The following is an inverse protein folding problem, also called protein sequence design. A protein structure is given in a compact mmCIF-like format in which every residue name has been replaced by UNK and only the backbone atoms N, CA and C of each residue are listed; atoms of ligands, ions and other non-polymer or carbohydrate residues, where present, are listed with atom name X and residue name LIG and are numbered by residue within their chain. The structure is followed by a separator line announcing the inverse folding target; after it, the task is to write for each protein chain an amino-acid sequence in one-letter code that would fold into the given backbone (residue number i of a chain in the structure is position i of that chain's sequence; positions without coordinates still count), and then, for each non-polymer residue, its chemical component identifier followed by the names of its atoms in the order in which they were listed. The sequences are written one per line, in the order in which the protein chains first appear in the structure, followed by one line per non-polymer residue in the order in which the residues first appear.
data_IF_250074864892
#
_entry.id   IF_250074864892
#
_cell.length_a   1.000
_cell.length_b   1.000
_cell.length_c   1.000
_cell.angle_alpha   90.00
_cell.angle_beta   90.00
_cell.angle_gamma   90.00
#
_symmetry.space_group_name_H-M   'P 1'
#
loop_
_entity.id
_entity.type
_entity.pdbx_description
1 polymer ?
#
# COMPACT_ATOMS: atom_id res chain seq x y z
N UNK A 1 46.86 -10.31 -70.99
CA UNK A 1 47.89 -9.22 -69.72
C UNK A 1 46.73 -8.90 -69.84
N UNK A 2 46.12 -8.53 -68.34
CA UNK A 2 46.53 -7.77 -67.05
C UNK A 2 45.77 -6.25 -67.03
N UNK A 3 44.79 -6.04 -66.21
CA UNK A 3 44.51 -5.83 -65.18
C UNK A 3 43.09 -5.08 -64.64
N UNK A 4 42.35 -5.53 -63.76
CA UNK A 4 41.37 -5.13 -63.58
C UNK A 4 41.55 -4.53 -61.82
N UNK A 5 41.25 -3.18 -61.49
CA UNK A 5 41.72 -2.67 -59.80
C UNK A 5 40.33 -3.12 -58.98
N UNK A 6 40.43 -3.69 -57.70
CA UNK A 6 39.44 -4.31 -57.08
C UNK A 6 39.98 -2.86 -55.68
N UNK A 7 38.07 -2.15 -55.62
CA UNK A 7 38.71 -1.18 -54.66
C UNK A 7 38.28 -1.72 -53.16
N UNK A 8 39.55 -0.99 -52.44
CA UNK A 8 39.34 -1.17 -50.84
C UNK A 8 38.28 -0.03 -49.86
N UNK A 9 37.17 -0.77 -49.80
CA UNK A 9 36.16 0.12 -49.36
C UNK A 9 35.54 -0.71 -47.75
N UNK A 10 36.66 -1.71 -46.94
CA UNK A 10 36.16 -2.22 -46.31
C UNK A 10 36.81 -1.51 -44.91
N UNK A 11 38.07 -0.85 -45.10
CA UNK A 11 38.85 -0.41 -43.71
C UNK A 11 37.89 0.46 -42.88
N UNK A 12 37.03 1.78 -43.79
CA UNK A 12 36.36 2.80 -42.84
C UNK A 12 35.25 2.66 -42.45
N UNK A 13 34.52 1.78 -42.83
CA UNK A 13 32.93 1.84 -41.88
C UNK A 13 33.67 1.00 -40.67
N UNK A 14 34.16 0.16 -40.36
CA UNK A 14 34.32 -0.62 -39.25
C UNK A 14 35.48 0.73 -38.14
N UNK A 15 36.05 1.33 -38.80
CA UNK A 15 36.45 2.36 -37.83
C UNK A 15 35.56 3.47 -37.10
N UNK A 16 34.41 3.51 -38.09
CA UNK A 16 33.71 4.43 -37.77
C UNK A 16 32.58 3.64 -36.69
N UNK A 17 32.27 2.50 -36.92
CA UNK A 17 31.39 1.77 -35.84
C UNK A 17 32.04 1.81 -35.20
N UNK A 18 33.25 1.11 -34.57
CA UNK A 18 34.03 1.23 -33.39
C UNK A 18 34.11 2.84 -32.31
N UNK A 19 34.42 3.67 -33.31
CA UNK A 19 34.56 5.07 -32.89
C UNK A 19 33.17 5.34 -32.00
N UNK A 20 31.85 4.79 -32.99
CA UNK A 20 30.17 5.08 -32.52
C UNK A 20 29.80 4.13 -31.13
N UNK A 21 30.41 2.89 -31.26
CA UNK A 21 30.31 2.29 -30.16
C UNK A 21 31.19 2.77 -28.58
N UNK A 22 32.19 3.16 -28.60
CA UNK A 22 33.07 3.93 -27.85
C UNK A 22 32.37 5.48 -27.45
N UNK A 23 31.90 6.14 -28.28
CA UNK A 23 31.29 7.43 -27.48
C UNK A 23 29.79 6.89 -27.20
N UNK A 24 29.04 5.75 -27.39
CA UNK A 24 27.71 5.42 -27.15
C UNK A 24 28.19 4.72 -25.67
N UNK A 25 29.10 4.06 -25.56
CA UNK A 25 29.97 3.56 -23.93
C UNK A 25 30.03 4.71 -23.27
N UNK A 26 30.87 5.62 -24.08
CA UNK A 26 31.39 6.72 -22.76
C UNK A 26 29.82 7.58 -22.18
N UNK A 27 29.18 7.77 -23.43
CA UNK A 27 27.47 8.65 -23.09
C UNK A 27 26.80 7.98 -21.71
N UNK A 28 26.70 6.62 -21.88
CA UNK A 28 26.11 5.60 -20.55
C UNK A 28 26.65 5.56 -19.66
N UNK A 29 28.43 6.03 -19.25
CA UNK A 29 29.21 5.86 -18.52
C UNK A 29 28.95 7.09 -17.24
N UNK A 30 29.27 8.07 -18.38
CA UNK A 30 28.70 9.44 -18.16
C UNK A 30 27.57 9.92 -16.95
N UNK A 31 26.20 9.27 -17.87
CA UNK A 31 25.27 9.77 -17.30
C UNK A 31 24.87 8.39 -15.91
N UNK A 32 25.66 7.08 -16.33
CA UNK A 32 25.08 6.12 -15.07
C UNK A 32 26.18 7.12 -13.86
N UNK A 33 27.18 7.97 -14.17
CA UNK A 33 27.88 8.24 -13.12
C UNK A 33 27.31 9.47 -13.03
N UNK A 34 26.50 9.87 -13.76
CA UNK A 34 25.90 11.49 -13.21
C UNK A 34 24.87 11.26 -12.62
N UNK A 35 23.66 10.19 -12.55
CA UNK A 35 22.36 10.01 -12.11
C UNK A 35 23.04 9.02 -10.56
N UNK A 36 24.28 8.11 -10.42
CA UNK A 36 24.48 8.22 -9.32
C UNK A 36 25.13 9.12 -8.58
N UNK A 37 25.75 10.04 -8.80
CA UNK A 37 25.98 11.35 -8.52
C UNK A 37 25.15 12.32 -7.86
N UNK A 38 24.21 12.55 -8.75
CA UNK A 38 22.65 12.75 -8.28
C UNK A 38 22.39 12.36 -7.27
N UNK A 39 22.09 10.82 -7.28
CA UNK A 39 21.29 10.13 -6.39
C UNK A 39 22.24 10.32 -4.67
N UNK A 40 23.62 10.76 -5.25
CA UNK A 40 24.62 10.58 -3.60
C UNK A 40 24.48 12.21 -3.09
N UNK A 41 24.11 13.02 -4.27
CA UNK A 41 23.62 14.29 -3.79
C UNK A 41 22.22 14.61 -2.87
N UNK A 42 21.60 14.17 -3.55
CA UNK A 42 20.40 13.72 -3.07
C UNK A 42 20.42 13.18 -1.55
N UNK A 43 21.14 12.13 -1.82
CA UNK A 43 20.93 11.16 0.11
C UNK A 43 21.96 12.01 1.36
N UNK A 44 22.54 12.93 0.35
CA UNK A 44 23.82 13.81 1.27
C UNK A 44 23.06 15.63 1.98
N UNK A 45 21.88 15.98 0.66
CA UNK A 45 20.49 16.92 0.74
C UNK A 45 19.94 16.39 1.79
N UNK A 46 19.07 15.55 1.35
CA UNK A 46 18.06 14.42 2.73
C UNK A 46 18.61 14.69 4.08
N UNK A 47 20.17 13.74 4.62
CA UNK A 47 21.01 14.13 5.58
C UNK A 47 20.78 15.67 6.27
N UNK A 48 21.51 16.51 4.73
CA UNK A 48 21.87 17.96 5.74
C UNK A 48 20.20 18.05 5.96
N UNK A 49 19.05 18.14 5.62
CA UNK A 49 18.03 18.66 5.95
C UNK A 49 17.22 17.88 7.03
N UNK A 50 17.84 16.84 7.26
CA UNK A 50 17.48 16.24 8.50
C UNK A 50 18.98 16.45 9.63
N UNK A 51 20.07 17.05 9.37
CA UNK A 51 20.93 17.59 10.19
C UNK A 51 20.76 18.97 10.68
N UNK A 52 19.90 19.34 10.77
CA UNK A 52 19.50 20.72 11.75
C UNK A 52 19.22 20.25 13.17
N UNK A 53 20.05 20.21 13.62
CA UNK A 53 20.13 20.27 15.43
C UNK A 53 18.86 19.08 15.48
N UNK A 54 19.22 18.35 14.96
CA UNK A 54 18.33 17.09 15.91
C UNK A 54 19.57 16.74 17.10
N UNK A 55 19.23 17.11 18.62
CA UNK A 55 19.91 17.13 19.60
C UNK A 55 20.66 15.49 19.36
N UNK A 56 21.81 15.02 19.78
CA UNK A 56 21.80 13.26 19.97
C UNK A 56 21.15 12.76 20.79
N UNK A 57 20.11 11.88 20.40
CA UNK A 57 19.22 11.29 21.02
C UNK A 57 20.22 11.38 22.73
N UNK A 58 18.99 11.55 23.94
CA UNK A 58 19.82 11.51 25.32
C UNK A 58 20.16 9.97 25.51
N UNK A 59 21.44 10.24 25.57
CA UNK A 59 22.59 8.70 26.07
C UNK A 59 22.03 8.54 27.53
N UNK A 60 21.14 8.92 27.97
CA UNK A 60 20.33 8.60 29.45
C UNK A 60 19.04 8.17 29.19
N UNK A 61 18.87 6.77 28.91
CA UNK A 61 17.87 5.78 29.27
C UNK A 61 18.60 5.98 30.98
N UNK A 62 17.44 6.51 31.80
CA UNK A 62 17.50 6.00 33.06
C UNK A 62 17.49 5.03 33.24
N UNK A 63 18.47 3.82 33.91
CA UNK A 63 18.62 2.42 34.20
C UNK A 63 17.64 2.22 34.45
N UNK A 64 16.57 1.28 33.59
CA UNK A 64 15.52 0.84 33.70
C UNK A 64 13.82 0.92 32.89
N UNK A 65 14.15 2.42 32.51
CA UNK A 65 13.14 3.43 31.79
C UNK A 65 13.04 3.88 30.51
N UNK A 66 12.06 3.50 29.92
CA UNK A 66 11.68 4.09 28.47
C UNK A 66 11.77 6.13 28.53
N UNK A 67 10.84 5.94 29.42
CA UNK A 67 10.25 7.35 29.94
C UNK A 67 10.18 7.66 31.46
N UNK A 68 11.32 8.42 31.58
CA UNK A 68 11.41 8.95 33.22
C UNK A 68 11.47 10.42 33.47
N UNK A 69 10.04 10.73 33.61
CA UNK A 69 9.55 11.95 34.69
C UNK A 69 8.92 12.07 35.77
N UNK A 70 9.13 13.04 36.67
CA UNK A 70 8.17 13.79 38.03
C UNK A 70 7.10 13.01 37.97
N UNK A 71 6.25 12.69 36.44
CA UNK A 71 4.42 12.73 36.50
C UNK A 71 4.39 11.23 35.67
N UNK A 72 5.55 10.53 35.25
CA UNK A 72 5.14 9.26 34.49
C UNK A 72 6.31 8.53 34.67
N UNK A 73 6.49 7.37 34.39
CA UNK A 73 7.45 6.38 34.39
C UNK A 73 6.97 5.09 33.91
N UNK A 74 8.10 5.05 32.55
CA UNK A 74 7.49 4.18 32.11
C UNK A 74 8.56 3.13 31.66
N UNK A 75 8.34 1.58 32.73
CA UNK A 75 9.80 0.66 32.50
C UNK A 75 10.32 0.45 31.02
N UNK A 76 11.37 0.42 30.73
CA UNK A 76 12.18 -0.32 29.48
C UNK A 76 11.95 -1.91 29.89
N UNK A 77 11.26 -2.85 29.50
CA UNK A 77 10.50 -4.30 29.74
C UNK A 77 11.47 -4.84 28.29
N UNK A 78 12.53 -5.87 29.14
CA UNK A 78 13.09 -6.60 28.29
C UNK A 78 11.76 -7.37 27.07
N UNK A 79 12.07 -7.48 25.88
CA UNK A 79 10.79 -8.21 24.92
C UNK A 79 11.09 -9.69 24.98
N UNK A 80 12.27 -9.87 25.41
CA UNK A 80 12.32 -12.08 25.63
C UNK A 80 12.80 -12.31 26.93
N UNK A 81 11.68 -11.60 27.80
CA UNK A 81 11.82 -12.01 29.01
C UNK A 81 11.30 -13.20 29.18
N UNK A 82 11.35 -14.03 30.39
CA UNK A 82 10.52 -15.17 30.38
C UNK A 82 9.05 -15.55 30.70
N UNK A 83 8.61 -14.42 31.12
CA UNK A 83 7.06 -14.29 30.99
C UNK A 83 6.45 -13.99 29.38
N UNK A 84 6.68 -13.07 28.67
CA UNK A 84 6.37 -12.82 27.63
C UNK A 84 6.92 -14.39 26.52
N UNK A 85 7.73 -14.74 26.85
CA UNK A 85 8.26 -16.01 25.73
C UNK A 85 7.22 -17.17 25.93
N UNK A 86 6.74 -17.44 27.56
CA UNK A 86 5.76 -18.28 27.58
C UNK A 86 4.41 -17.96 26.22
N UNK A 87 4.34 -17.03 25.91
CA UNK A 87 3.61 -16.56 25.10
C UNK A 87 3.52 -16.71 23.36
N UNK A 88 4.97 -16.62 23.52
CA UNK A 88 5.53 -16.53 22.07
C UNK A 88 5.63 -17.53 21.36
N UNK A 89 5.32 -17.66 19.83
CA UNK A 89 5.06 -18.68 19.06
C UNK A 89 5.53 -18.26 17.92
N UNK A 90 6.95 -18.27 17.80
CA UNK A 90 6.83 -18.24 16.03
C UNK A 90 6.30 -18.71 14.75
N UNK A 91 5.62 -17.99 14.04
CA UNK A 91 4.92 -18.31 12.75
C UNK A 91 5.58 -18.28 11.73
N UNK A 92 5.64 -19.34 11.02
CA UNK A 92 5.92 -19.58 9.18
C UNK A 92 4.83 -18.62 8.59
N UNK A 93 5.74 -18.03 7.52
CA UNK A 93 4.59 -17.19 6.64
C UNK A 93 4.14 -18.26 5.93
N UNK A 94 2.97 -18.27 5.74
CA UNK A 94 2.06 -19.00 4.88
C UNK A 94 1.47 -18.78 3.66
N UNK A 95 1.97 -19.48 2.29
CA UNK A 95 1.05 -18.80 1.03
C UNK A 95 -0.04 -19.38 1.14
N UNK A 96 -0.78 -18.54 0.33
CA UNK A 96 -2.26 -18.98 0.05
C UNK A 96 -2.47 -20.11 -1.28
N UNK A 97 -1.43 -19.68 -1.85
CA UNK A 97 -1.27 -20.59 -3.47
C UNK A 97 -0.22 -21.25 -3.22
N UNK A 98 0.05 -22.53 -4.07
CA UNK A 98 1.55 -22.95 -4.46
C UNK A 98 1.98 -22.60 -6.37
N UNK A 99 0.29 -22.24 -6.73
CA UNK A 99 0.52 -21.98 -7.95
C UNK A 99 0.76 -20.33 -8.08
N UNK A 100 1.21 -19.62 -9.45
CA UNK A 100 1.41 -18.74 -10.07
C UNK A 100 0.06 -17.89 -10.38
N UNK A 101 -0.22 -16.45 -10.36
CA UNK A 101 -1.01 -16.07 -10.05
C UNK A 101 -1.84 -15.92 -11.78
N UNK A 102 -3.08 -16.62 -12.06
CA UNK A 102 -3.28 -16.44 -13.49
C UNK A 102 -3.67 -15.23 -14.58
N UNK A 103 -3.72 -14.27 -13.03
CA UNK A 103 -4.41 -12.90 -13.92
C UNK A 103 -3.79 -12.07 -13.04
N UNK A 104 -3.14 -10.90 -13.73
CA UNK A 104 -2.18 -9.84 -12.71
C UNK A 104 -2.47 -8.63 -14.15
N UNK A 105 -2.35 -7.36 -13.15
CA UNK A 105 -2.18 -6.27 -13.54
C UNK A 105 -1.12 -5.20 -14.01
N UNK A 106 -0.90 -4.91 -15.12
CA UNK A 106 -0.24 -3.86 -15.66
C UNK A 106 -0.51 -2.36 -15.63
N UNK A 107 0.59 -1.59 -15.48
CA UNK A 107 0.15 -0.23 -15.44
C UNK A 107 1.46 0.50 -16.52
N UNK A 108 0.73 1.09 -17.77
CA UNK A 108 1.38 1.49 -18.95
C UNK A 108 0.85 3.45 -18.89
N UNK A 109 1.79 3.98 -18.38
CA UNK A 109 1.49 5.65 -19.03
C UNK A 109 0.09 5.52 -18.53
N UNK A 110 0.01 5.41 -17.18
CA UNK A 110 -1.51 5.60 -16.12
C UNK A 110 -2.49 4.90 -16.97
N UNK A 111 -2.47 4.27 -17.41
CA UNK A 111 -3.44 3.29 -17.94
C UNK A 111 -3.27 1.73 -17.50
N UNK A 112 -4.38 1.14 -16.71
CA UNK A 112 -4.17 -0.12 -15.69
C UNK A 112 -5.07 -1.25 -17.21
N UNK A 113 -3.93 -2.43 -17.09
CA UNK A 113 -4.38 -3.49 -18.10
C UNK A 113 -4.96 -4.77 -17.44
N UNK A 114 -5.92 -5.22 -17.27
CA UNK A 114 -5.57 -6.94 -16.39
C UNK A 114 -5.20 -7.82 -17.77
N UNK A 115 -4.84 -8.67 -17.21
CA UNK A 115 -3.82 -10.00 -17.99
C UNK A 115 -4.49 -11.29 -17.61
N UNK A 116 -4.83 -12.12 -18.54
CA UNK A 116 -4.66 -13.68 -18.28
C UNK A 116 -3.20 -14.19 -18.68
N UNK A 117 -2.44 -14.85 -17.47
CA UNK A 117 -0.97 -15.31 -18.02
C UNK A 117 -1.35 -16.53 -18.72
N UNK A 118 -1.27 -16.77 -19.92
CA UNK A 118 -1.50 -17.54 -21.06
C UNK A 118 -0.93 -18.81 -20.55
N UNK A 119 0.42 -18.35 -20.49
CA UNK A 119 1.24 -19.43 -20.27
C UNK A 119 1.35 -20.08 -18.89
N UNK A 120 0.27 -19.83 -18.74
CA UNK A 120 0.07 -20.76 -17.00
C UNK A 120 -1.54 -21.55 -17.17
N UNK A 121 -2.18 -21.24 -18.04
CA UNK A 121 -3.34 -22.53 -18.24
C UNK A 121 -3.50 -23.67 -17.86
N UNK A 122 -2.36 -24.24 -18.58
CA UNK A 122 -2.08 -25.51 -18.20
C UNK A 122 -1.69 -26.15 -17.02
N UNK A 123 -1.46 -25.08 -16.10
CA UNK A 123 -1.05 -25.53 -14.76
C UNK A 123 -2.38 -25.27 -14.07
N UNK A 124 -3.25 -24.81 -14.59
CA UNK A 124 -4.71 -24.95 -13.76
C UNK A 124 -5.92 -25.62 -14.26
N UNK A 125 -6.24 -25.75 -15.69
CA UNK A 125 -6.34 -27.15 -16.60
C UNK A 125 -5.90 -27.27 -17.67
N UNK A 126 -5.92 -28.71 -18.14
CA UNK A 126 -5.87 -29.55 -19.44
C UNK A 126 -7.03 -28.97 -20.46
N UNK A 127 -8.03 -28.38 -19.72
CA UNK A 127 -9.48 -28.23 -20.49
C UNK A 127 -9.43 -26.77 -21.50
N UNK A 128 -10.23 -26.18 -21.86
CA UNK A 128 -10.04 -24.75 -22.50
C UNK A 128 -10.38 -23.91 -21.19
N UNK A 129 -10.17 -22.61 -21.16
CA UNK A 129 -9.98 -21.57 -19.98
C UNK A 129 -10.51 -20.70 -20.45
N UNK A 130 -12.38 -20.23 -20.25
CA UNK A 130 -12.66 -19.11 -20.06
C UNK A 130 -12.82 -18.11 -19.07
N UNK A 131 -12.10 -16.79 -19.23
CA UNK A 131 -12.46 -16.15 -18.44
C UNK A 131 -13.33 -14.95 -18.05
N UNK A 132 -14.07 -14.10 -17.31
CA UNK A 132 -14.51 -13.30 -17.30
C UNK A 132 -14.29 -12.55 -16.35
N UNK A 133 -14.43 -10.76 -16.16
CA UNK A 133 -14.73 -10.10 -14.90
C UNK A 133 -15.82 -9.08 -14.68
N UNK A 134 -15.64 -8.88 -13.73
CA UNK A 134 -17.09 -7.92 -13.37
C UNK A 134 -16.72 -6.75 -12.39
N UNK A 135 -17.24 -5.59 -12.44
CA UNK A 135 -16.73 -4.48 -11.91
C UNK A 135 -17.40 -4.40 -10.71
N UNK A 136 -16.44 -3.90 -9.35
CA UNK A 136 -17.13 -4.06 -8.51
C UNK A 136 -17.82 -1.98 -7.98
N UNK A 137 -18.81 -1.97 -7.54
CA UNK A 137 -19.00 -0.73 -7.21
C UNK A 137 -19.61 -1.01 -6.12
N UNK A 138 -19.39 -0.01 -5.28
CA UNK A 138 -19.65 0.72 -4.12
C UNK A 138 -21.08 0.88 -4.11
N UNK A 139 -21.72 0.30 -2.75
CA UNK A 139 -23.03 0.45 -2.67
C UNK A 139 -22.78 1.55 -1.39
N UNK A 140 -23.57 2.35 -1.52
CA UNK A 140 -24.43 3.36 -0.50
C UNK A 140 -24.98 3.74 0.00
N UNK A 141 -26.34 2.85 -0.50
CA UNK A 141 -27.63 3.24 -0.20
C UNK A 141 -28.05 2.47 0.83
N UNK A 142 -27.82 2.98 2.12
CA UNK A 142 -28.98 2.25 3.22
C UNK A 142 -28.12 3.23 4.26
N UNK A 143 -29.04 2.44 5.45
CA UNK A 143 -28.35 3.00 7.32
C UNK A 143 -26.95 2.50 7.56
N UNK A 144 -26.62 1.10 7.04
CA UNK A 144 -24.87 0.99 6.92
C UNK A 144 -23.91 0.82 5.59
N UNK A 145 -23.40 1.77 5.31
CA UNK A 145 -22.77 2.14 4.00
C UNK A 145 -21.58 0.87 4.12
N UNK A 146 -20.62 0.68 2.89
CA UNK A 146 -19.63 0.17 3.13
C UNK A 146 -19.79 -1.41 3.66
N UNK A 147 -21.01 -2.14 3.73
CA UNK A 147 -20.99 -3.45 4.59
C UNK A 147 -21.80 -3.94 2.84
N UNK A 148 -22.02 -3.83 1.76
CA UNK A 148 -22.16 -4.60 0.53
C UNK A 148 -21.83 -3.80 -0.21
N UNK A 149 -21.49 -4.45 -2.07
CA UNK A 149 -20.86 -3.89 -3.15
C UNK A 149 -22.19 -4.44 -4.08
N UNK A 150 -21.90 -3.95 -5.28
CA UNK A 150 -22.70 -4.12 -6.32
C UNK A 150 -21.76 -4.99 -7.14
N UNK A 151 -21.74 -5.75 -7.76
CA UNK A 151 -21.39 -7.10 -8.81
C UNK A 151 -21.72 -6.76 -10.34
N UNK A 152 -20.74 -5.94 -11.55
CA UNK A 152 -21.76 -6.24 -12.20
C UNK A 152 -21.31 -7.36 -13.11
N UNK A 153 -22.59 -7.34 -14.32
CA UNK A 153 -22.52 -9.00 -14.97
C UNK A 153 -20.94 -9.11 -15.55
N UNK A 154 -20.63 -10.24 -15.43
CA UNK A 154 -19.32 -10.68 -15.82
C UNK A 154 -19.33 -10.72 -17.69
N UNK A 155 -18.05 -9.81 -17.81
CA UNK A 155 -17.73 -9.96 -19.36
C UNK A 155 -16.83 -10.94 -19.60
N UNK A 156 -16.68 -11.38 -20.96
CA UNK A 156 -15.99 -12.20 -21.35
C UNK A 156 -14.84 -11.76 -21.62
N UNK A 157 -13.50 -12.13 -21.30
CA UNK A 157 -12.23 -11.30 -21.97
C UNK A 157 -11.18 -12.49 -22.45
N UNK A 158 -10.25 -12.00 -23.55
CA UNK A 158 -9.31 -12.92 -23.87
C UNK A 158 -8.11 -12.17 -23.94
N UNK A 159 -7.01 -12.96 -23.25
CA UNK A 159 -5.74 -12.43 -23.35
C UNK A 159 -5.58 -11.23 -21.89
N UNK A 160 -6.36 -10.10 -22.52
CA UNK A 160 -6.22 -8.84 -21.54
C UNK A 160 -7.16 -7.72 -21.90
N UNK A 161 -7.79 -6.84 -21.09
CA UNK A 161 -8.65 -5.82 -21.00
C UNK A 161 -8.28 -4.65 -19.96
N UNK A 162 -8.70 -3.44 -20.83
CA UNK A 162 -8.63 -2.20 -19.74
C UNK A 162 -9.21 -2.26 -18.44
N UNK A 163 -8.70 -2.03 -17.61
CA UNK A 163 -10.01 -1.85 -16.19
C UNK A 163 -9.58 -0.26 -16.27
N UNK A 164 -10.86 0.05 -15.31
CA UNK A 164 -11.00 1.67 -14.68
C UNK A 164 -10.28 1.35 -13.19
N UNK A 165 -10.64 2.42 -12.92
CA UNK A 165 -10.62 3.01 -11.09
C UNK A 165 -11.08 2.31 -10.30
N UNK A 166 -11.98 1.16 -10.65
CA UNK A 166 -12.93 0.45 -9.92
C UNK A 166 -12.57 -0.95 -9.73
N UNK A 167 -12.67 -1.32 -8.47
CA UNK A 167 -11.96 -3.21 -8.66
C UNK A 167 -12.54 -4.02 -9.76
N UNK A 168 -12.42 -5.35 -9.85
CA UNK A 168 -12.34 -5.76 -10.61
C UNK A 168 -12.42 -7.31 -9.71
N UNK A 169 -13.49 -8.26 -10.20
CA UNK A 169 -13.67 -9.62 -9.63
C UNK A 169 -13.09 -10.48 -10.74
N UNK A 170 -12.55 -11.42 -10.96
CA UNK A 170 -12.38 -11.98 -11.94
C UNK A 170 -12.54 -13.55 -12.10
N UNK A 171 -13.13 -14.33 -12.47
CA UNK A 171 -13.35 -15.58 -12.53
C UNK A 171 -13.10 -16.44 -13.74
N UNK A 172 -12.50 -17.77 -13.70
CA UNK A 172 -12.20 -18.77 -15.14
C UNK A 172 -12.64 -19.82 -14.50
N UNK A 173 -13.35 -20.21 -15.40
CA UNK A 173 -14.00 -21.59 -15.50
C UNK A 173 -13.70 -22.14 -16.67
N UNK A 174 -13.68 -23.72 -16.29
CA UNK A 174 -13.37 -24.77 -17.64
C UNK A 174 -14.99 -25.21 -17.38
N UNK A 175 -14.76 -26.87 -18.62
CA UNK A 175 -16.16 -27.64 -18.29
C UNK A 175 -16.45 -27.96 -17.11
N UNK A 176 -15.61 -28.27 -16.21
CA UNK A 176 -16.24 -28.34 -14.84
C UNK A 176 -16.06 -27.66 -13.63
N UNK A 177 -15.73 -26.61 -14.24
CA UNK A 177 -16.87 -25.35 -13.10
C UNK A 177 -15.41 -24.02 -13.07
N UNK A 178 -15.86 -23.53 -12.43
CA UNK A 178 -14.69 -22.36 -11.69
C UNK A 178 -13.10 -23.20 -11.00
N UNK A 179 -12.19 -22.73 -11.29
CA UNK A 179 -11.05 -23.33 -11.55
C UNK A 179 -10.24 -21.99 -10.71
N UNK A 180 -10.33 -20.81 -10.90
CA UNK A 180 -9.60 -19.62 -10.90
C UNK A 180 -10.45 -18.11 -10.03
N UNK A 181 -10.18 -17.54 -9.17
CA UNK A 181 -10.93 -16.60 -9.26
C UNK A 181 -9.98 -15.65 -8.29
N UNK A 182 -10.03 -14.02 -8.59
CA UNK A 182 -9.25 -13.56 -7.68
C UNK A 182 -9.80 -11.71 -7.67
N UNK A 183 -9.67 -10.96 -7.04
CA UNK A 183 -9.87 -9.30 -7.17
C UNK A 183 -8.67 -8.39 -7.63
N UNK A 184 -8.55 -7.35 -8.73
CA UNK A 184 -7.55 -6.88 -8.80
C UNK A 184 -8.40 -5.16 -8.72
N UNK A 185 -7.40 -4.51 -8.57
CA UNK A 185 -8.02 -2.75 -8.57
C UNK A 185 -6.05 -2.46 -9.00
N UNK A 186 -6.33 -0.79 -9.68
CA UNK A 186 -4.60 -0.28 -9.97
C UNK A 186 -4.88 0.86 -9.34
N UNK A 187 -4.26 1.33 -8.67
CA UNK A 187 -4.06 3.03 -8.53
C UNK A 187 -3.88 4.16 -9.75
N UNK A 188 -4.32 4.76 -10.30
CA UNK A 188 -4.29 5.65 -11.85
C UNK A 188 -4.61 6.98 -11.26
N UNK A 189 -3.95 8.14 -12.14
CA UNK A 189 -4.76 9.43 -11.76
C UNK A 189 -5.61 9.57 -12.36
N UNK A 190 -7.14 10.25 -11.59
CA UNK A 190 -8.14 10.28 -12.27
C UNK A 190 -8.51 11.78 -12.99
N UNK A 191 -9.30 11.96 -13.70
CA UNK A 191 -9.97 13.76 -13.89
C UNK A 191 -9.67 14.26 -12.92
N UNK A 192 -11.05 13.96 -12.03
CA UNK A 192 -10.71 14.96 -10.56
C UNK A 192 -9.68 14.91 -9.70
N UNK A 193 -8.42 13.83 -9.42
CA UNK A 193 -7.58 14.09 -9.35
C UNK A 193 -6.44 15.15 -10.21
N UNK A 194 -6.16 15.19 -11.31
CA UNK A 194 -5.67 16.23 -12.40
C UNK A 194 -6.15 17.58 -12.39
N UNK A 195 -7.53 17.74 -11.96
CA UNK A 195 -8.29 18.98 -12.00
C UNK A 195 -7.93 19.90 -10.16
N UNK A 196 -7.68 18.62 -9.08
CA UNK A 196 -7.14 18.77 -7.73
C UNK A 196 -5.46 19.42 -7.32
N UNK A 197 -5.44 18.77 -8.61
CA UNK A 197 -3.85 19.25 -7.96
C UNK A 197 -3.12 20.69 -9.30
N UNK A 198 -4.11 20.58 -10.34
CA UNK A 198 -4.06 21.81 -11.03
C UNK A 198 -4.43 23.14 -10.11
N UNK A 199 -5.41 23.04 -9.52
CA UNK A 199 -6.27 24.01 -8.88
C UNK A 199 -5.14 24.56 -7.49
N UNK A 200 -4.10 23.19 -7.05
CA UNK A 200 -3.24 23.66 -5.72
C UNK A 200 -1.93 24.03 -6.11
N UNK A 201 -1.98 25.38 -5.08
CA UNK A 201 -0.26 25.92 -5.11
C UNK A 201 0.73 25.12 -5.34
N UNK A 202 2.05 25.54 -6.51
CA UNK A 202 3.05 25.15 -5.94
C UNK A 202 4.07 24.58 -4.76
N UNK A 203 3.59 24.91 -4.12
CA UNK A 203 4.78 23.96 -3.41
C UNK A 203 4.43 22.59 -3.21
N UNK A 204 5.71 21.55 -3.27
CA UNK A 204 5.71 20.66 -3.30
C UNK A 204 5.96 20.14 -1.47
N UNK A 205 5.20 19.95 -0.63
CA UNK A 205 5.36 19.45 0.52
C UNK A 205 5.45 18.20 0.54
N UNK A 206 5.67 17.61 1.57
CA UNK A 206 6.10 16.31 2.15
C UNK A 206 5.41 15.42 1.81
N UNK A 207 5.26 14.58 1.47
CA UNK A 207 4.23 13.38 1.08
C UNK A 207 4.37 12.53 2.65
N UNK A 208 2.41 12.02 3.31
CA UNK A 208 2.90 11.59 4.35
C UNK A 208 2.26 9.75 4.12
N UNK A 209 2.96 8.74 4.28
CA UNK A 209 2.64 7.41 4.21
C UNK A 209 2.17 6.90 5.62
N UNK A 210 1.40 6.17 5.75
CA UNK A 210 0.78 6.05 7.81
C UNK A 210 0.80 4.11 7.06
N UNK A 211 1.59 3.35 7.55
CA UNK A 211 1.33 2.28 7.87
C UNK A 211 0.60 1.12 9.26
N UNK A 212 -0.34 0.99 9.30
CA UNK A 212 -0.74 0.66 10.16
C UNK A 212 -0.35 -0.85 10.39
N UNK A 213 -0.23 -1.41 11.60
CA UNK A 213 -0.22 -2.86 11.79
C UNK A 213 -1.17 -2.84 13.22
N UNK A 214 -2.38 -4.08 12.91
CA UNK A 214 -2.91 -4.21 14.00
C UNK A 214 -2.46 -4.86 15.20
N UNK A 215 -2.53 -4.35 16.39
CA UNK A 215 -2.78 -5.25 17.67
C UNK A 215 -1.33 -6.28 17.89
N UNK A 216 -0.21 -5.18 17.38
CA UNK A 216 1.09 -5.40 17.58
C UNK A 216 2.00 -4.07 18.90
N UNK A 217 2.35 -4.85 19.77
CA UNK A 217 3.17 -3.73 20.99
C UNK A 217 4.31 -3.53 20.20
N UNK A 218 5.34 -2.33 20.68
CA UNK A 218 6.68 -2.17 20.41
C UNK A 218 7.38 -3.68 20.87
N UNK A 219 7.17 -4.32 22.29
CA UNK A 219 7.72 -5.46 22.61
C UNK A 219 7.35 -6.71 21.41
N UNK A 220 6.35 -6.83 20.91
CA UNK A 220 6.17 -7.77 20.10
C UNK A 220 6.30 -7.51 18.86
N UNK A 221 6.83 -6.31 18.45
CA UNK A 221 7.56 -6.15 16.77
C UNK A 221 8.70 -6.31 16.70
N UNK A 222 9.50 -6.35 18.25
CA UNK A 222 10.86 -6.67 17.89
C UNK A 222 11.30 -8.09 17.62
N UNK A 223 10.22 -8.68 18.41
CA UNK A 223 9.92 -10.03 18.50
C UNK A 223 9.60 -11.05 17.48
N UNK A 224 8.31 -10.31 16.74
CA UNK A 224 7.87 -11.29 15.60
C UNK A 224 8.30 -10.38 14.43
N UNK A 225 8.56 -9.40 14.48
CA UNK A 225 9.33 -9.15 13.09
C UNK A 225 10.65 -8.32 13.08
N UNK A 226 11.83 -9.04 13.31
CA UNK A 226 12.89 -8.88 13.53
C UNK A 226 13.52 -8.00 12.88
N UNK A 227 13.47 -8.69 11.05
CA UNK A 227 13.88 -8.19 10.18
C UNK A 227 13.44 -6.61 9.96
N UNK A 228 12.11 -6.42 9.81
CA UNK A 228 11.52 -5.35 10.30
C UNK A 228 12.28 -4.27 10.96
N UNK A 229 12.31 -4.61 12.10
CA UNK A 229 12.80 -3.89 13.46
C UNK A 229 14.22 -3.48 13.00
N UNK A 230 15.12 -4.24 12.81
CA UNK A 230 16.47 -4.17 12.47
C UNK A 230 16.91 -3.15 11.35
N UNK A 231 15.86 -2.86 10.26
CA UNK A 231 15.73 -2.31 9.64
C UNK A 231 15.50 -0.75 9.85
N UNK A 232 14.39 -0.67 10.24
CA UNK A 232 14.08 1.00 11.33
C UNK A 232 15.03 0.91 12.10
N UNK A 233 15.70 0.65 12.83
CA UNK A 233 16.65 1.00 13.66
C UNK A 233 18.03 1.28 12.72
N UNK A 234 18.23 0.50 12.05
CA UNK A 234 19.65 0.72 11.11
C UNK A 234 19.68 1.63 9.80
N UNK A 235 17.92 1.96 9.67
CA UNK A 235 17.88 3.12 8.79
C UNK A 235 17.46 4.86 9.83
N UNK A 236 17.80 4.81 11.12
CA UNK A 236 17.62 5.80 11.92
C UNK A 236 16.37 6.29 11.88
N UNK A 237 15.05 5.50 11.82
CA UNK A 237 13.77 5.56 12.04
C UNK A 237 13.84 6.77 13.77
N UNK A 238 12.48 7.51 14.08
CA UNK A 238 12.59 7.92 15.56
C UNK A 238 11.56 7.40 16.29
N UNK A 239 12.13 6.53 16.63
CA UNK A 239 10.95 5.84 17.55
C UNK A 239 10.46 6.67 18.59
N UNK A 240 9.15 6.80 18.44
CA UNK A 240 8.36 7.32 19.45
C UNK A 240 8.21 7.07 20.83
N UNK A 241 8.61 6.60 21.64
CA UNK A 241 8.87 5.82 22.96
C UNK A 241 8.08 6.58 23.30
N UNK A 242 7.37 5.94 24.30
CA UNK A 242 5.85 6.36 25.50
C UNK A 242 4.94 6.48 24.44
N UNK A 243 4.89 7.04 23.48
CA UNK A 243 3.55 6.76 22.58
C UNK A 243 3.11 5.59 23.52
N UNK A 244 1.23 5.44 23.27
CA UNK A 244 0.82 4.47 24.21
C UNK A 244 -0.75 4.70 23.36
N UNK A 245 -1.44 3.25 23.14
CA UNK A 245 -2.68 3.64 22.58
C UNK A 245 -3.91 4.49 23.69
N UNK A 246 -4.67 4.65 22.99
CA UNK A 246 -5.57 5.88 23.94
C UNK A 246 -7.18 4.67 24.25
N UNK A 247 -7.35 3.37 23.62
CA UNK A 247 -8.20 2.93 24.07
C UNK A 247 -7.73 1.38 23.70
N UNK A 248 -8.47 0.44 24.44
CA UNK A 248 -8.42 -1.13 24.06
C UNK A 248 -8.50 -1.79 22.31
N UNK A 249 -9.57 -0.83 21.84
CA UNK A 249 -10.10 -1.15 20.13
C UNK A 249 -9.30 -0.60 19.31
N UNK A 250 -9.23 -0.96 17.81
CA UNK A 250 -9.26 -0.51 16.81
C UNK A 250 -9.26 1.04 16.82
N UNK A 251 -10.88 1.03 16.95
CA UNK A 251 -11.90 2.28 16.81
C UNK A 251 -10.97 3.21 17.51
N UNK A 252 -11.38 3.81 19.10
CA UNK A 252 -10.80 4.94 19.34
C UNK A 252 -8.79 5.61 19.54
N UNK A 253 -8.43 4.04 19.41
CA UNK A 253 -7.21 4.77 18.86
C UNK A 253 -7.28 5.70 17.36
N UNK A 254 -7.71 4.94 16.01
CA UNK A 254 -7.57 5.16 15.22
C UNK A 254 -8.83 6.86 14.75
N UNK A 255 -9.41 6.78 15.90
CA UNK A 255 -10.30 8.27 16.07
C UNK A 255 -9.38 9.21 16.57
N UNK A 256 -8.60 8.88 17.64
CA UNK A 256 -7.63 9.60 18.56
C UNK A 256 -6.22 10.54 17.13
N UNK A 257 -5.97 9.28 16.69
CA UNK A 257 -4.77 10.06 15.29
C UNK A 257 -5.79 10.33 14.33
N UNK A 258 -6.77 10.69 13.67
CA UNK A 258 -6.92 10.57 12.71
C UNK A 258 -7.70 12.48 13.03
N UNK A 259 -8.56 12.18 14.04
CA UNK A 259 -9.06 14.02 14.61
C UNK A 259 -8.15 14.28 15.34
N UNK A 260 -7.10 13.49 16.42
CA UNK A 260 -6.79 14.71 17.81
C UNK A 260 -7.00 14.05 18.77
N UNK A 261 -8.30 14.05 18.55
CA UNK A 261 -9.72 14.03 19.67
C UNK A 261 -10.29 12.22 20.19
N UNK A 262 -10.35 12.25 21.55
CA UNK A 262 -11.08 11.01 21.87
C UNK A 262 -12.35 10.91 21.78
N UNK A 263 -12.96 9.78 21.56
CA UNK A 263 -14.40 9.55 21.20
C UNK A 263 -15.54 10.05 21.94
N UNK A 264 -15.02 10.07 23.41
CA UNK A 264 -16.07 10.40 24.17
C UNK A 264 -16.01 12.12 23.88
N UNK A 265 -14.45 12.92 23.54
CA UNK A 265 -15.08 14.28 23.53
C UNK A 265 -15.63 14.68 22.28
N UNK A 266 -15.28 13.73 21.64
CA UNK A 266 -16.21 13.77 20.18
C UNK A 266 -17.66 14.27 20.21
N UNK A 267 -17.94 13.28 20.94
CA UNK A 267 -19.63 13.29 21.64
C UNK A 267 -19.96 13.87 22.37
N UNK A 268 -19.67 14.72 23.35
CA UNK A 268 -20.24 15.11 24.45
C UNK A 268 -20.01 16.55 23.56
N UNK A 269 -19.13 17.10 23.29
CA UNK A 269 -18.95 18.44 22.91
C UNK A 269 -19.96 18.57 21.56
N UNK A 270 -20.89 17.28 20.92
CA UNK A 270 -21.60 17.17 19.75
C UNK A 270 -20.91 17.76 18.49
N UNK A 271 -19.08 17.41 18.29
CA UNK A 271 -18.48 17.75 16.79
C UNK A 271 -18.78 16.38 16.10
N UNK A 272 -18.72 15.70 16.26
CA UNK A 272 -20.00 14.25 15.38
C UNK A 272 -19.71 13.10 16.39
N UNK A 273 -20.96 12.44 16.12
CA UNK A 273 -21.22 11.01 16.70
C UNK A 273 -21.01 9.86 15.26
N UNK A 274 -19.78 9.62 15.54
CA UNK A 274 -19.59 8.13 15.05
C UNK A 274 -20.59 7.03 14.91
N UNK A 275 -21.55 7.39 15.90
CA UNK A 275 -22.47 5.89 15.74
C UNK A 275 -24.20 6.85 15.31
N UNK A 276 -24.06 8.04 14.83
CA UNK A 276 -24.93 8.16 13.89
C UNK A 276 -24.69 8.19 12.73
N UNK A 277 -26.06 7.52 11.87
CA UNK A 277 -25.32 7.64 9.84
C UNK A 277 -24.88 8.98 9.30
N UNK A 278 -24.55 8.59 8.61
CA UNK A 278 -23.61 10.31 8.55
C UNK A 278 -22.65 10.70 9.01
N UNK A 279 -22.92 11.02 10.33
CA UNK A 279 -22.16 11.95 11.02
C UNK A 279 -20.51 11.74 11.39
N UNK A 280 -19.82 10.98 11.21
CA UNK A 280 -18.70 10.36 10.54
C UNK A 280 -18.04 11.00 9.65
N UNK A 281 -19.01 11.66 8.44
CA UNK A 281 -18.39 12.25 7.84
C UNK A 281 -18.05 13.84 8.02
N UNK A 282 -18.63 14.32 9.33
CA UNK A 282 -18.47 15.32 9.82
C UNK A 282 -17.45 15.46 10.45
N UNK A 283 -17.24 14.39 11.63
CA UNK A 283 -15.17 14.62 11.84
C UNK A 283 -14.30 15.09 11.15
N UNK A 284 -13.72 15.95 12.59
CA UNK A 284 -12.33 16.53 11.94
C UNK A 284 -11.40 15.53 11.10
N UNK A 285 -11.03 14.59 10.87
CA UNK A 285 -10.55 13.98 10.15
C UNK A 285 -9.30 14.61 9.32
N UNK A 286 -8.09 14.02 9.73
CA UNK A 286 -6.74 14.29 9.14
C UNK A 286 -6.72 14.68 7.72
N UNK A 287 -7.12 14.08 7.00
CA UNK A 287 -7.28 13.59 5.83
C UNK A 287 -8.40 14.63 5.23
N UNK A 288 -9.01 15.53 5.66
CA UNK A 288 -9.84 16.31 5.34
C UNK A 288 -9.11 17.84 5.00
N UNK A 289 -7.93 17.87 5.85
CA UNK A 289 -7.16 18.93 6.77
C UNK A 289 -6.10 19.13 5.02
N UNK A 290 -5.50 17.83 4.69
CA UNK A 290 -4.47 17.38 4.14
C UNK A 290 -5.50 17.77 2.33
N UNK A 291 -6.53 17.15 2.08
CA UNK A 291 -7.36 17.28 1.24
C UNK A 291 -7.37 18.96 0.53
N UNK A 292 -7.69 19.54 1.51
CA UNK A 292 -8.21 20.87 1.37
C UNK A 292 -6.79 21.16 0.93
N UNK A 293 -5.80 21.09 1.52
CA UNK A 293 -4.31 21.58 1.07
C UNK A 293 -4.12 20.80 -0.63
N UNK A 294 -4.64 20.26 -1.08
CA UNK A 294 -4.55 19.58 -2.43
C UNK A 294 -3.91 18.30 -2.51
N UNK A 295 -3.37 17.75 -1.61
CA UNK A 295 -3.04 16.36 -0.96
C UNK A 295 -3.66 15.40 -1.96
N UNK A 296 -3.19 14.08 -2.35
CA UNK A 296 -3.93 13.03 -2.75
C UNK A 296 -4.17 12.37 -1.72
N UNK A 297 -5.27 12.04 -0.92
CA UNK A 297 -5.78 11.08 0.07
C UNK A 297 -5.94 9.59 0.03
N UNK A 298 -5.47 8.66 0.56
CA UNK A 298 -5.81 7.47 0.54
C UNK A 298 -6.35 6.51 2.07
N UNK A 299 -7.29 5.75 1.74
CA UNK A 299 -8.05 4.78 2.79
C UNK A 299 -7.32 3.51 2.59
N UNK A 300 -7.40 2.54 3.15
CA UNK A 300 -7.31 1.08 3.43
C UNK A 300 -7.21 0.49 4.55
N UNK A 301 -8.16 -0.95 4.64
CA UNK A 301 -7.99 -1.46 6.03
C UNK A 301 -8.25 -2.82 5.35
N UNK A 302 -7.61 -4.03 5.89
CA UNK A 302 -6.70 -5.19 5.69
C UNK A 302 -8.38 -6.39 5.67
N UNK A 303 -8.90 -5.70 6.94
CA UNK A 303 -10.22 -6.51 7.56
C UNK A 303 -11.62 -6.01 7.05
N UNK A 304 -12.63 -6.51 6.36
CA UNK A 304 -13.68 -5.54 5.58
C UNK A 304 -15.14 -5.74 7.18
N UNK A 305 -14.62 -6.38 7.75
CA UNK A 305 -15.56 -6.63 8.82
C UNK A 305 -15.76 -6.04 10.67
N UNK A 306 -14.14 -5.98 10.64
CA UNK A 306 -13.23 -6.05 11.75
C UNK A 306 -12.81 -4.15 11.64
N UNK A 307 -13.27 -3.44 10.49
CA UNK A 307 -12.45 -2.18 9.82
C UNK A 307 -13.11 -0.98 11.64
N UNK A 308 -11.89 -0.30 11.55
CA UNK A 308 -12.39 0.58 12.70
C UNK A 308 -13.99 1.20 12.66
N UNK A 309 -13.64 1.67 11.41
CA UNK A 309 -15.32 2.91 10.86
C UNK A 309 -16.48 1.47 11.07
N UNK A 310 -16.63 0.70 10.91
CA UNK A 310 -17.87 -0.44 11.15
C UNK A 310 -17.57 -0.73 12.12
N UNK A 311 -17.38 -0.63 13.43
CA UNK A 311 -18.33 -0.16 14.77
C UNK A 311 -19.35 1.00 15.04
N UNK A 312 -18.79 1.71 14.02
CA UNK A 312 -19.65 3.05 13.59
C UNK A 312 -20.83 2.77 12.53
N UNK A 313 -21.22 3.96 11.86
CA UNK A 313 -22.03 3.59 11.04
C UNK A 313 -21.40 3.78 9.72
N UNK A 314 -20.08 3.74 9.65
CA UNK A 314 -19.33 3.56 8.26
C UNK A 314 -19.61 5.36 7.96
N UNK A 315 -18.64 5.59 6.72
CA UNK A 315 -18.96 6.84 5.57
C UNK A 315 -20.32 6.63 4.77
N UNK A 316 -20.40 8.00 4.63
CA UNK A 316 -21.70 8.14 3.84
C UNK A 316 -21.14 8.23 2.44
N UNK A 317 -20.13 9.37 2.39
CA UNK A 317 -19.38 10.01 1.20
C UNK A 317 -18.04 9.05 1.51
N UNK A 318 -16.89 8.55 0.43
CA UNK A 318 -15.61 8.11 0.62
C UNK A 318 -15.18 9.29 1.23
N UNK A 319 -14.32 9.24 2.72
CA UNK A 319 -13.63 9.91 2.90
C UNK A 319 -12.60 10.45 2.23
N UNK A 320 -11.88 9.89 1.56
CA UNK A 320 -10.48 10.11 0.56
C UNK A 320 -10.53 9.54 -0.78
N UNK A 321 -9.89 10.17 -1.07
CA UNK A 321 -9.59 10.33 -3.04
C UNK A 321 -9.41 9.19 -3.37
N UNK A 322 -8.93 7.86 -2.78
CA UNK A 322 -8.64 6.54 -3.05
C UNK A 322 -9.27 5.55 -1.58
N UNK A 323 -10.35 5.37 -1.98
CA UNK A 323 -11.19 4.37 -1.04
C UNK A 323 -11.11 3.04 -1.14
N UNK A 324 -10.37 2.08 -0.54
CA UNK A 324 -10.06 0.70 -1.23
C UNK A 324 -11.21 -0.23 -0.16
N UNK A 325 -12.17 0.19 0.59
CA UNK A 325 -12.67 -0.46 1.05
C UNK A 325 -13.83 -1.40 0.04
N UNK A 326 -14.29 -0.98 -1.00
CA UNK A 326 -14.85 -2.03 -1.88
C UNK A 326 -14.09 -3.12 -2.68
N UNK A 327 -12.89 -2.64 -2.59
CA UNK A 327 -12.00 -3.90 -3.47
C UNK A 327 -11.51 -4.79 -1.94
N UNK A 328 -11.59 -4.72 -0.95
CA UNK A 328 -11.72 -5.59 0.18
C UNK A 328 -13.11 -6.30 0.63
N UNK A 329 -14.02 -5.99 0.22
CA UNK A 329 -15.34 -6.71 0.10
C UNK A 329 -15.71 -7.21 -0.44
N UNK A 330 -14.77 -7.27 -1.86
CA UNK A 330 -14.81 -7.96 -2.49
C UNK A 330 -14.18 -9.09 -2.72
N UNK A 331 -12.99 -8.75 -2.12
CA UNK A 331 -12.35 -10.58 -1.85
C UNK A 331 -12.96 -11.25 -1.11
N UNK A 332 -14.09 -10.76 0.24
CA UNK A 332 -14.96 -11.59 0.68
C UNK A 332 -16.06 -12.25 0.08
N UNK A 333 -16.59 -12.16 -1.65
CA UNK A 333 -17.13 -12.78 -1.95
C UNK A 333 -16.06 -13.99 -3.06
N UNK A 334 -14.95 -14.12 -3.02
CA UNK A 334 -14.44 -14.83 -3.43
C UNK A 334 -15.21 -16.42 -2.52
N UNK A 335 -15.01 -17.68 -3.43
CA UNK A 335 -15.68 -18.73 -3.18
C UNK A 335 -14.69 -20.00 -2.34
N UNK A 336 -13.17 -19.47 -3.19
CA UNK A 336 -11.77 -20.22 -3.03
C UNK A 336 -10.93 -19.81 -2.40
N UNK A 337 -10.22 -20.47 -1.82
CA UNK A 337 -8.77 -19.93 -0.96
C UNK A 337 -9.16 -18.69 -0.25
N UNK A 338 -10.32 -18.47 0.35
CA UNK A 338 -10.34 -17.78 1.92
C UNK A 338 -10.20 -18.38 3.22
N UNK A 339 -9.33 -17.69 3.90
CA UNK A 339 -8.79 -18.97 5.13
C UNK A 339 -8.90 -18.12 6.27
N UNK A 340 -8.68 -18.30 7.32
CA UNK A 340 -8.38 -17.42 9.15
C UNK A 340 -7.38 -18.34 9.38
N UNK A 341 -6.50 -17.24 10.01
CA UNK A 341 -5.54 -17.59 11.16
C UNK A 341 -6.15 -16.57 12.59
N UNK A 342 -6.42 -17.24 13.46
CA UNK A 342 -7.04 -16.56 14.99
C UNK A 342 -7.83 -16.17 14.68
N UNK A 343 -8.70 -15.90 14.12
CA UNK A 343 -10.11 -15.65 13.95
C UNK A 343 -10.15 -14.06 12.63
N UNK A 344 -8.63 -14.37 12.09
CA UNK A 344 -8.92 -13.02 11.06
C UNK A 344 -8.60 -13.51 9.78
N UNK A 345 -8.96 -12.84 8.87
CA UNK A 345 -8.81 -13.03 7.60
C UNK A 345 -7.16 -12.88 7.20
N UNK A 346 -6.71 -14.48 6.43
CA UNK A 346 -5.88 -14.53 6.48
C UNK A 346 -5.19 -14.48 4.93
N UNK A 347 -5.60 -15.74 4.59
CA UNK A 347 -6.16 -15.67 2.39
C UNK A 347 -7.47 -14.99 2.45
N UNK A 348 -7.29 -14.25 1.28
CA UNK A 348 -8.73 -13.63 0.80
C UNK A 348 -8.55 -13.76 -0.61
N UNK A 349 -8.66 -15.03 -1.21
CA UNK A 349 -8.13 -15.81 -2.28
C UNK A 349 -6.83 -16.21 -2.61
N UNK A 350 -6.40 -15.97 -3.35
CA UNK A 350 -4.94 -16.83 -3.84
C UNK A 350 -3.93 -15.71 -3.47
N UNK A 351 -3.97 -14.40 -2.66
CA UNK A 351 -3.15 -13.97 -1.88
C UNK A 351 -4.14 -13.86 -0.36
N UNK A 352 -2.63 -13.18 0.28
CA UNK A 352 -3.21 -12.35 2.07
C UNK A 352 -3.60 -11.47 1.89
N UNK A 353 -4.04 -10.94 2.99
CA UNK A 353 -5.16 -9.98 3.34
C UNK A 353 -4.28 -8.96 3.36
N UNK A 354 -2.74 -9.12 4.25
CA UNK A 354 -2.00 -7.90 4.53
C UNK A 354 -1.31 -7.94 3.05
N UNK A 355 -0.65 -8.70 2.42
CA UNK A 355 -0.24 -8.18 1.22
C UNK A 355 -0.52 -7.47 0.06
N UNK A 356 -2.25 -7.63 -0.14
CA UNK A 356 -2.84 -7.31 -0.62
C UNK A 356 -2.94 -5.52 -0.05
N UNK A 357 -3.00 -5.18 0.89
CA UNK A 357 -2.50 -3.84 1.78
C UNK A 357 -1.43 -3.29 1.06
N UNK A 358 -0.44 -4.24 1.67
CA UNK A 358 0.78 -3.79 1.31
C UNK A 358 1.30 -3.58 -0.26
N UNK A 359 0.61 -4.28 -0.97
CA UNK A 359 0.64 -4.06 -2.61
C UNK A 359 0.17 -2.75 -2.71
N UNK A 360 -1.28 -2.60 -1.93
CA UNK A 360 -1.97 -1.24 -2.36
C UNK A 360 -1.70 0.18 -2.34
N UNK A 361 -0.63 -0.13 -0.85
CA UNK A 361 0.26 0.99 -0.36
C UNK A 361 1.11 1.57 -1.22
N UNK A 362 2.22 0.75 -2.18
CA UNK A 362 3.21 0.72 -2.65
C UNK A 362 2.80 1.02 -3.89
N UNK A 363 1.60 0.41 -4.54
CA UNK A 363 1.29 1.17 -5.92
C UNK A 363 0.64 2.69 -5.91
N UNK A 364 0.02 3.36 -4.85
CA UNK A 364 -0.61 4.57 -4.29
C UNK A 364 0.83 5.29 -4.19
N UNK A 365 1.55 5.23 -3.57
CA UNK A 365 3.03 5.89 -3.15
C UNK A 365 3.51 5.54 -4.68
N UNK A 366 4.05 4.99 -5.49
CA UNK A 366 4.96 4.82 -7.18
C UNK A 366 4.08 5.45 -7.73
N UNK A 367 2.54 5.41 -8.06
CA UNK A 367 1.88 6.14 -8.75
C UNK A 367 2.29 7.69 -8.35
N UNK A 368 1.87 8.40 -7.49
CA UNK A 368 1.91 9.86 -6.99
C UNK A 368 2.74 10.06 -6.57
N UNK A 369 4.40 9.39 -6.71
CA UNK A 369 5.66 9.82 -6.46
C UNK A 369 5.85 11.31 -6.30
N UNK A 370 5.79 11.63 -7.78
CA UNK A 370 5.58 13.13 -8.00
C UNK A 370 4.83 13.86 -7.31
N UNK A 371 3.47 13.90 -6.63
CA UNK A 371 2.50 14.71 -6.05
C UNK A 371 2.34 14.40 -4.16
N UNK A 372 1.84 15.19 -3.78
CA UNK A 372 2.05 15.33 -2.28
C UNK A 372 0.45 14.53 -2.18
N UNK A 373 0.44 13.78 -1.22
CA UNK A 373 0.05 12.55 -0.37
C UNK A 373 -0.27 12.42 0.70
N UNK A 374 -1.64 11.88 1.34
CA UNK A 374 -1.58 11.41 2.54
C UNK A 374 -1.98 10.16 2.22
N UNK A 375 -1.79 9.01 2.86
CA UNK A 375 -1.98 7.40 2.35
C UNK A 375 -1.82 7.11 3.79
N UNK A 376 -3.08 6.41 4.34
CA UNK A 376 -3.02 5.70 5.38
C UNK A 376 -3.79 4.24 5.33
N UNK A 377 -2.77 3.27 5.19
CA UNK A 377 -3.13 1.61 4.60
C UNK A 377 -3.03 0.65 5.90
N UNK A 378 -3.95 0.14 6.60
CA UNK A 378 -3.97 -0.66 7.81
C UNK A 378 -4.20 -2.15 7.57
#
# INVERSE_FOLDING_TARGET
MIEHPIKDQGHSKTKKLFILIALIGATVTIVNYHNLYQKKLDVKRFQYSASRNIPPFPAKYHRGFLVSSSKCKIIDLDPFNDEAMQFHSAKRYQNCTKRQLLTYVTKEDNVATLHINTSLQSAYSLKNIRCCYSNIIRDSDGEYPDTTINISMCQEFTNSVLISQDPVMVNCIDDDGLIYENVHIAVTMTKSIEDKITKSKKRRPISLLMIGIDSVSRLNFIRTMPHTYNYVETNHWIPLLGFNKKGDNTFPNMMAILTGLDVSLLMEDKICNPYIFGELDTCPMIWKNYSKLGYITAYAEDEPYRVAFNYAKGFKTPPTDYYFKPYVLATQKLSKGYTYIDGLSYCTGPETAGERIMNLANDFSATFKSYPYLGLFG
#
